data_IF_927123252130
#
_entry.id   IF_927123252130
#
_cell.length_a   1.000
_cell.length_b   1.000
_cell.length_c   1.000
_cell.angle_alpha   90.00
_cell.angle_beta   90.00
_cell.angle_gamma   90.00
#
_symmetry.space_group_name_H-M   'P 1'
#
loop_
_entity.id
_entity.type
_entity.pdbx_description
1 polymer ?
#
# COMPACT_ATOMS: atom_id res chain seq x y z
N UNK A 1 15.34 -46.39 17.02
CA UNK A 1 14.86 -45.27 17.63
C UNK A 1 15.05 -44.55 15.89
N UNK A 2 13.22 -43.88 16.24
CA UNK A 2 12.72 -43.19 15.21
C UNK A 2 13.06 -41.64 15.61
N UNK A 3 13.85 -40.87 14.83
CA UNK A 3 13.79 -39.16 14.35
C UNK A 3 12.67 -38.63 14.02
N UNK A 4 12.35 -37.58 15.23
CA UNK A 4 11.54 -36.43 15.89
C UNK A 4 11.07 -36.10 14.40
N UNK A 5 9.71 -35.95 13.88
CA UNK A 5 9.10 -35.50 12.56
C UNK A 5 9.24 -33.93 12.91
N UNK A 6 9.60 -33.00 12.09
CA UNK A 6 9.15 -31.71 12.16
C UNK A 6 7.57 -30.98 12.17
N UNK A 7 6.91 -31.66 13.32
CA UNK A 7 5.43 -31.13 13.16
C UNK A 7 5.32 -30.08 14.18
N UNK A 8 6.18 -29.31 14.58
CA UNK A 8 5.85 -28.13 15.53
C UNK A 8 5.92 -26.69 15.30
N UNK A 9 5.90 -26.12 14.40
CA UNK A 9 5.21 -24.76 13.62
C UNK A 9 4.43 -24.79 13.21
N UNK A 10 2.87 -24.63 13.47
CA UNK A 10 2.01 -24.40 12.37
C UNK A 10 0.62 -24.22 13.28
N UNK A 11 0.59 -23.76 14.32
CA UNK A 11 -0.90 -23.87 15.21
C UNK A 11 -1.00 -22.23 15.25
N UNK A 12 -1.12 -20.80 14.69
CA UNK A 12 -1.88 -19.90 14.86
C UNK A 12 -2.30 -19.17 13.57
N UNK A 13 -3.15 -20.31 12.64
CA UNK A 13 -3.74 -19.72 12.45
C UNK A 13 -5.17 -20.65 12.21
N UNK A 14 -5.53 -21.06 13.40
CA UNK A 14 -7.14 -21.64 13.78
C UNK A 14 -8.25 -20.51 13.50
N UNK A 15 -8.98 -20.42 11.95
CA UNK A 15 -9.95 -19.30 11.63
C UNK A 15 -11.22 -20.57 12.63
N UNK A 16 -11.91 -19.72 13.15
CA UNK A 16 -13.00 -20.84 13.96
C UNK A 16 -14.10 -20.70 12.87
N UNK A 17 -14.61 -21.88 12.97
CA UNK A 17 -15.44 -22.13 11.43
C UNK A 17 -15.97 -23.34 12.31
N UNK A 18 -16.85 -23.28 12.73
CA UNK A 18 -18.19 -24.77 13.20
C UNK A 18 -19.39 -23.59 14.19
N UNK A 19 -20.28 -23.05 13.17
CA UNK A 19 -22.00 -24.15 12.79
C UNK A 19 -22.92 -23.53 14.25
N UNK A 20 -23.96 -23.60 13.26
CA UNK A 20 -25.32 -23.74 13.62
C UNK A 20 -26.39 -23.03 13.40
N UNK A 21 -27.41 -23.99 12.81
CA UNK A 21 -28.50 -23.94 11.68
C UNK A 21 -29.95 -23.84 12.39
N UNK A 22 -29.87 -23.01 11.32
CA UNK A 22 -31.98 -22.69 11.55
C UNK A 22 -33.08 -22.05 12.44
N UNK A 23 -33.74 -20.59 12.01
CA UNK A 23 -34.90 -20.71 11.83
C UNK A 23 -35.38 -19.44 10.55
N UNK A 24 -36.22 -20.22 9.92
CA UNK A 24 -36.70 -18.94 9.08
C UNK A 24 -38.07 -18.68 10.09
N UNK A 25 -38.38 -17.28 9.85
CA UNK A 25 -39.61 -16.68 10.37
C UNK A 25 -39.52 -15.15 9.76
N UNK A 26 -40.38 -14.75 8.69
CA UNK A 26 -40.99 -13.88 8.08
C UNK A 26 -40.95 -12.31 8.95
N UNK A 27 -40.71 -11.96 7.29
CA UNK A 27 -41.27 -10.13 6.79
C UNK A 27 -40.66 -8.97 7.87
N UNK A 28 -40.33 -7.86 7.07
CA UNK A 28 -40.78 -6.32 6.92
C UNK A 28 -39.02 -5.41 6.93
N UNK A 29 -39.56 -5.63 5.54
CA UNK A 29 -38.76 -4.18 5.51
C UNK A 29 -37.40 -2.97 6.15
N UNK A 30 -36.56 -3.09 5.59
CA UNK A 30 -36.21 -1.81 5.70
C UNK A 30 -34.52 -1.60 4.57
N UNK A 31 -34.49 -0.48 3.97
CA UNK A 31 -34.11 -0.09 3.03
C UNK A 31 -32.87 0.82 3.90
N UNK A 32 -32.18 0.24 4.95
CA UNK A 32 -31.07 0.90 5.48
C UNK A 32 -29.78 0.15 5.50
N UNK A 33 -29.54 -0.57 5.17
CA UNK A 33 -28.06 -1.00 4.47
C UNK A 33 -27.36 -0.07 3.66
N UNK A 34 -27.96 0.02 2.60
CA UNK A 34 -27.30 0.71 1.25
C UNK A 34 -26.71 2.27 1.88
N UNK A 35 -27.59 2.75 2.51
CA UNK A 35 -27.13 4.26 2.97
C UNK A 35 -26.00 4.31 3.94
N UNK A 36 -25.62 2.92 4.87
CA UNK A 36 -24.69 3.06 6.09
C UNK A 36 -23.75 2.67 5.37
N UNK A 37 -23.84 1.36 4.14
CA UNK A 37 -22.55 1.17 4.03
C UNK A 37 -21.96 2.19 2.83
N UNK A 38 -22.43 3.04 2.37
CA UNK A 38 -22.38 4.58 1.63
C UNK A 38 -21.77 5.47 2.35
N UNK A 39 -22.21 5.33 3.57
CA UNK A 39 -21.92 6.83 4.67
C UNK A 39 -20.34 6.06 5.31
N UNK A 40 -20.42 4.56 5.80
CA UNK A 40 -18.93 4.67 6.29
C UNK A 40 -17.76 4.37 5.15
N UNK A 41 -18.21 3.84 3.78
CA UNK A 41 -17.10 3.70 2.89
C UNK A 41 -16.53 5.50 2.10
N UNK A 42 -17.41 6.46 2.67
CA UNK A 42 -17.34 7.69 2.54
C UNK A 42 -16.64 8.58 3.75
N UNK A 43 -16.57 8.02 4.81
CA UNK A 43 -15.89 8.27 5.50
C UNK A 43 -14.36 7.39 6.00
N UNK A 44 -13.87 6.30 5.43
CA UNK A 44 -13.15 5.57 5.02
C UNK A 44 -12.26 6.28 4.65
N UNK A 45 -12.92 6.30 2.96
CA UNK A 45 -12.48 6.95 1.97
C UNK A 45 -11.35 8.68 2.11
N UNK A 46 -13.09 9.44 3.11
CA UNK A 46 -12.14 10.88 3.91
C UNK A 46 -11.23 10.56 4.29
N UNK A 47 -10.95 9.62 5.44
CA UNK A 47 -10.10 10.02 6.42
C UNK A 47 -8.91 9.43 5.55
N UNK A 48 -9.01 8.40 4.34
CA UNK A 48 -7.63 8.32 3.84
C UNK A 48 -7.14 9.67 2.79
N UNK A 49 -8.02 10.05 2.17
CA UNK A 49 -7.75 11.66 1.74
C UNK A 49 -7.08 12.16 2.86
N UNK A 50 -7.48 12.50 3.72
CA UNK A 50 -6.75 13.38 5.01
C UNK A 50 -5.33 12.55 4.89
N UNK A 51 -5.26 11.93 5.26
CA UNK A 51 -3.73 11.19 5.56
C UNK A 51 -2.98 11.30 4.63
N UNK A 52 -3.12 11.20 3.00
CA UNK A 52 -2.65 11.07 2.07
C UNK A 52 -2.25 12.59 1.81
N UNK A 53 -2.62 14.20 1.84
CA UNK A 53 -2.43 15.24 2.12
C UNK A 53 -1.58 15.67 3.34
N UNK A 54 -1.57 15.41 4.61
CA UNK A 54 -1.12 15.20 5.68
C UNK A 54 0.25 14.91 4.85
N UNK A 55 0.66 13.62 4.56
CA UNK A 55 2.07 13.30 3.88
C UNK A 55 2.73 13.81 2.72
N UNK A 56 1.60 14.09 2.01
CA UNK A 56 2.55 14.97 1.10
C UNK A 56 2.70 16.82 1.06
N UNK A 57 2.09 16.87 2.16
CA UNK A 57 2.45 18.48 2.70
C UNK A 57 3.97 18.19 3.22
N UNK A 58 4.39 17.01 3.46
CA UNK A 58 5.69 17.13 4.20
C UNK A 58 6.80 16.22 3.64
N UNK A 59 6.16 15.61 2.09
CA UNK A 59 7.52 14.92 1.37
C UNK A 59 7.26 15.66 0.12
N UNK A 60 8.15 15.69 -0.71
CA UNK A 60 8.37 16.14 -2.21
C UNK A 60 8.69 15.19 -3.18
N UNK A 61 7.89 13.75 -3.44
CA UNK A 61 8.85 12.91 -4.26
C UNK A 61 9.76 13.48 -5.57
N UNK A 62 9.69 14.44 -6.11
CA UNK A 62 10.27 15.07 -7.11
C UNK A 62 11.71 15.23 -6.32
N UNK A 63 11.58 15.99 -5.22
CA UNK A 63 12.93 16.66 -4.82
C UNK A 63 13.33 16.17 -3.42
N UNK A 64 13.91 14.68 -3.58
CA UNK A 64 13.77 13.84 -1.99
C UNK A 64 15.03 13.10 -1.53
N UNK A 65 15.76 13.35 -0.58
CA UNK A 65 17.02 12.51 -0.09
C UNK A 65 16.46 10.88 0.14
N UNK A 66 16.91 10.23 0.63
CA UNK A 66 17.18 8.38 1.01
C UNK A 66 16.38 8.72 2.19
N UNK A 67 17.24 9.62 3.03
CA UNK A 67 16.42 9.46 4.95
C UNK A 67 14.97 10.03 4.75
N UNK A 68 14.58 11.40 3.96
CA UNK A 68 13.43 11.64 3.90
C UNK A 68 12.35 10.61 3.01
N UNK A 69 12.95 9.63 2.03
CA UNK A 69 11.85 8.99 1.59
C UNK A 69 11.60 7.36 2.27
N UNK A 70 12.57 7.19 2.92
CA UNK A 70 12.44 6.56 4.06
C UNK A 70 11.30 6.87 5.31
N UNK A 71 10.91 8.02 5.60
CA UNK A 71 10.37 8.13 6.64
C UNK A 71 9.44 8.43 5.90
N UNK A 72 9.23 8.67 4.66
CA UNK A 72 7.75 9.09 4.11
C UNK A 72 7.13 7.44 3.87
N UNK A 73 8.40 6.55 3.67
CA UNK A 73 7.56 5.76 3.50
C UNK A 73 6.75 5.03 4.84
N UNK A 74 7.91 5.24 6.10
CA UNK A 74 7.21 4.45 6.99
C UNK A 74 5.75 5.30 7.41
N UNK A 75 5.81 6.77 7.15
CA UNK A 75 4.40 7.18 7.39
C UNK A 75 3.42 6.74 6.90
N UNK A 76 3.53 6.34 5.91
CA UNK A 76 2.28 6.17 4.33
C UNK A 76 2.26 4.67 5.74
N UNK A 77 3.31 3.86 5.47
CA UNK A 77 2.99 1.92 6.25
C UNK A 77 2.21 2.27 7.46
N UNK A 78 2.69 3.06 8.63
CA UNK A 78 1.45 3.33 9.46
C UNK A 78 0.28 3.98 9.41
N UNK A 79 0.31 4.83 8.53
CA UNK A 79 -1.26 4.88 7.97
C UNK A 79 -1.86 4.02 7.52
N UNK A 80 -1.49 3.26 7.03
CA UNK A 80 -1.70 1.75 6.34
C UNK A 80 -2.03 2.08 4.54
N UNK A 81 -1.99 3.02 4.20
CA UNK A 81 -1.83 3.33 2.74
C UNK A 81 -1.21 2.66 1.89
N UNK A 82 0.02 1.85 2.43
CA UNK A 82 1.02 1.18 1.53
C UNK A 82 1.24 -0.07 2.10
N UNK A 83 1.24 -1.41 1.50
CA UNK A 83 1.84 -2.58 2.22
C UNK A 83 3.24 -2.53 2.25
N UNK A 84 3.44 -3.33 3.58
CA UNK A 84 5.50 -3.26 3.82
C UNK A 84 6.32 -3.86 2.39
N UNK A 85 5.89 -4.56 1.77
CA UNK A 85 6.39 -4.94 0.57
C UNK A 85 6.32 -3.38 -0.67
N UNK A 86 5.39 -2.62 -0.44
CA UNK A 86 5.52 -1.53 -1.75
C UNK A 86 6.49 -0.55 -0.84
N UNK A 87 6.76 -0.36 0.47
CA UNK A 87 7.21 0.52 1.01
C UNK A 87 9.23 -0.26 1.18
N UNK A 88 9.38 -1.48 0.64
CA UNK A 88 10.29 -1.98 0.65
C UNK A 88 11.22 -1.32 -0.75
N UNK A 89 10.37 -2.06 -1.67
CA UNK A 89 10.05 -1.49 -2.86
C UNK A 89 10.26 -0.02 -3.02
N UNK A 90 9.64 0.73 -2.81
CA UNK A 90 9.79 2.10 -2.79
C UNK A 90 11.42 2.56 -2.39
N UNK A 91 11.85 2.10 -1.48
CA UNK A 91 13.04 2.73 -0.71
C UNK A 91 14.40 1.54 -1.55
N UNK A 92 14.15 0.71 -2.53
CA UNK A 92 15.23 -0.41 -3.14
C UNK A 92 16.19 1.41 -4.07
N UNK A 93 17.59 1.22 -3.37
CA UNK A 93 18.17 2.38 -4.31
C UNK A 93 18.05 1.72 -5.90
N UNK A 94 18.18 3.28 -6.60
CA UNK A 94 18.18 2.90 -7.89
C UNK A 94 19.18 2.50 -8.41
N UNK A 95 20.60 2.74 -7.91
CA UNK A 95 22.08 2.13 -8.87
C UNK A 95 22.58 1.63 -7.72
N UNK A 96 23.52 0.87 -8.01
CA UNK A 96 24.92 0.89 -6.87
C UNK A 96 25.64 1.37 -6.47
N UNK A 97 25.78 2.25 -6.78
CA UNK A 97 26.73 3.70 -6.67
C UNK A 97 26.00 5.02 -6.26
N UNK A 98 24.80 4.98 -6.28
CA UNK A 98 23.60 5.68 -5.30
C UNK A 98 23.79 6.54 -4.00
N UNK A 99 23.97 8.03 -4.28
CA UNK A 99 24.36 8.61 -2.27
C UNK A 99 23.27 8.96 -2.27
N UNK A 100 23.22 8.25 -0.81
CA UNK A 100 21.93 8.84 -0.07
C UNK A 100 21.67 10.13 -0.04
N UNK A 101 23.20 10.96 0.43
CA UNK A 101 23.02 12.26 0.91
C UNK A 101 22.37 13.12 -0.65
N UNK A 102 22.14 13.21 -1.47
CA UNK A 102 21.77 13.22 -2.85
C UNK A 102 20.14 13.40 -2.54
N UNK A 103 19.46 14.91 -3.01
CA UNK A 103 18.13 14.80 -3.07
C UNK A 103 18.16 14.28 -4.72
N UNK A 104 16.74 13.62 -4.68
CA UNK A 104 16.23 13.04 -6.57
C UNK A 104 15.13 13.11 -6.65
N UNK A 105 14.61 12.62 -7.39
CA UNK A 105 13.74 12.52 -8.43
C UNK A 105 12.93 11.19 -8.33
N UNK A 106 12.50 11.13 -6.86
CA UNK A 106 11.98 9.23 -6.88
C UNK A 106 10.87 9.05 -7.99
N UNK A 107 9.83 9.81 -8.30
CA UNK A 107 8.97 9.84 -8.97
C UNK A 107 9.33 9.78 -10.62
N UNK A 108 9.73 10.58 -11.09
CA UNK A 108 10.48 10.19 -12.14
C UNK A 108 11.46 8.87 -12.45
N UNK A 109 12.17 8.75 -11.47
CA UNK A 109 12.90 6.69 -11.38
C UNK A 109 12.07 5.90 -11.19
N UNK A 110 10.81 5.92 -10.87
CA UNK A 110 9.54 5.24 -10.49
C UNK A 110 8.99 4.37 -11.53
N UNK A 111 8.76 5.57 -12.77
CA UNK A 111 8.59 5.84 -13.92
C UNK A 111 9.27 5.61 -14.96
N UNK A 112 10.85 5.43 -14.78
CA UNK A 112 11.63 4.84 -15.76
C UNK A 112 11.31 3.75 -15.45
N UNK A 113 11.64 2.92 -14.37
CA UNK A 113 11.60 1.92 -13.97
C UNK A 113 10.10 0.89 -14.09
N UNK A 114 9.03 1.28 -14.53
CA UNK A 114 7.86 0.99 -15.08
C UNK A 114 8.04 0.84 -16.47
N UNK A 115 8.28 2.01 -17.42
CA UNK A 115 8.84 2.05 -18.75
C UNK A 115 9.38 1.06 -19.25
N UNK A 116 10.17 0.58 -18.91
CA UNK A 116 12.05 -0.45 -18.41
C UNK A 116 11.04 -1.93 -18.66
N UNK A 117 10.34 -2.13 -17.05
CA UNK A 117 9.68 -3.27 -17.58
C UNK A 117 8.80 -3.52 -18.50
N UNK A 118 8.09 -2.68 -18.73
CA UNK A 118 6.86 -2.46 -19.95
C UNK A 118 7.63 -2.93 -21.16
N UNK A 119 8.99 -2.16 -21.43
CA UNK A 119 9.72 -2.90 -22.26
C UNK A 119 10.37 -3.66 -22.68
N UNK A 120 10.16 -4.69 -21.46
CA UNK A 120 10.95 -6.09 -21.69
C UNK A 120 9.53 -7.22 -21.42
N UNK A 121 8.26 -6.75 -21.55
CA UNK A 121 7.03 -7.38 -21.63
C UNK A 121 6.63 -8.09 -20.55
N UNK A 122 7.74 -7.81 -19.29
CA UNK A 122 7.34 -8.27 -17.55
C UNK A 122 5.89 -7.90 -17.20
N UNK A 123 5.15 -7.14 -17.53
CA UNK A 123 3.69 -7.03 -16.79
C UNK A 123 3.46 -8.05 -16.14
N UNK A 124 3.50 -9.14 -16.14
CA UNK A 124 2.79 -10.02 -15.31
C UNK A 124 4.05 -10.48 -14.16
N UNK A 125 5.25 -9.95 -14.36
CA UNK A 125 5.78 -9.81 -13.26
C UNK A 125 5.63 -9.36 -11.85
N UNK A 126 5.58 -10.46 -10.35
CA UNK A 126 5.45 -9.59 -9.51
C UNK A 126 6.36 -8.43 -8.65
N UNK A 127 7.40 -8.46 -9.38
CA UNK A 127 8.31 -7.27 -8.86
C UNK A 127 7.60 -6.18 -10.07
N UNK A 128 7.64 -6.19 -11.26
CA UNK A 128 7.05 -5.20 -12.30
C UNK A 128 5.98 -4.77 -11.57
N UNK A 129 4.96 -5.38 -11.24
CA UNK A 129 3.35 -4.97 -10.39
C UNK A 129 3.64 -4.34 -9.26
N UNK A 130 4.56 -4.64 -8.66
CA UNK A 130 5.27 -4.38 -7.27
C UNK A 130 5.81 -2.50 -7.50
N UNK A 131 6.61 -2.55 -8.72
CA UNK A 131 7.35 -1.42 -8.98
C UNK A 131 6.04 -0.27 -9.94
N UNK A 132 4.83 -1.04 -10.65
CA UNK A 132 3.64 -0.17 -10.80
C UNK A 132 3.21 0.35 -9.89
N UNK A 133 2.52 -0.07 -8.82
CA UNK A 133 2.01 -0.32 -6.93
C UNK A 133 3.07 1.35 -6.76
N UNK A 134 4.38 1.19 -6.81
CA UNK A 134 5.04 2.14 -5.61
C UNK A 134 4.63 3.18 -7.11
N UNK A 135 4.77 3.62 -8.36
CA UNK A 135 4.14 4.67 -9.31
C UNK A 135 3.27 5.18 -8.43
N UNK A 136 2.11 4.79 -8.53
CA UNK A 136 0.78 5.02 -8.27
C UNK A 136 0.53 5.87 -7.17
N UNK A 137 1.80 5.32 -6.16
CA UNK A 137 1.44 5.46 -4.35
C UNK A 137 2.16 7.20 -4.88
N UNK A 138 3.59 7.35 -5.70
CA UNK A 138 4.33 8.69 -5.67
C UNK A 138 3.51 9.15 -6.33
N UNK A 139 2.84 9.04 -7.43
CA UNK A 139 1.95 9.76 -8.38
C UNK A 139 0.70 10.77 -7.32
N UNK A 140 0.01 9.82 -6.54
CA UNK A 140 -1.08 10.13 -5.52
C UNK A 140 -0.33 11.20 -4.32
N UNK A 141 0.76 11.04 -3.75
CA UNK A 141 1.14 11.92 -2.95
C UNK A 141 1.59 13.41 -3.72
N UNK A 142 1.96 13.32 -5.52
CA UNK A 142 2.58 14.22 -5.81
C UNK A 142 1.49 15.17 -5.79
N UNK A 143 -0.06 14.28 -6.88
CA UNK A 143 -0.99 15.23 -6.58
C UNK A 143 -2.10 15.93 -5.21
N UNK A 144 -1.82 14.93 -4.43
CA UNK A 144 -2.66 15.34 -3.11
C UNK A 144 -1.73 16.45 -2.74
N UNK A 145 -0.33 16.55 -2.60
CA UNK A 145 0.21 18.05 -2.29
C UNK A 145 -0.26 19.29 -2.96
N UNK A 146 -0.97 19.12 -4.21
CA UNK A 146 -1.47 20.17 -5.29
C UNK A 146 -2.61 20.86 -4.76
N UNK A 147 -3.49 20.15 -4.20
CA UNK A 147 -4.94 20.47 -3.66
C UNK A 147 -5.23 21.43 -2.56
N UNK A 148 -3.94 21.74 -1.64
CA UNK A 148 -3.57 22.24 -0.09
C UNK A 148 -3.87 23.80 -0.62
N UNK A 149 -3.64 24.65 -1.92
CA UNK A 149 -3.45 25.73 -2.02
C UNK A 149 -4.48 27.34 -2.24
#
# INVERSE_FOLDING_TARGET
>A
MQINSGDQISQVYRMNNDTSAVVSTHSSDTTKGQAADKLTLSEAGRNAGNKWQVIANQYDPTNISYNELTSMSFNLQESGLITPAEGLAMRAPPSRDFNPNEKYDTLALARQAVEFDNSLGATQDKSAQLRVRVLEVLETLHNSGKWGG
#
